data_IF_201269749252
#
_entry.id   IF_201269749252
#
_cell.length_a   1.000
_cell.length_b   1.000
_cell.length_c   1.000
_cell.angle_alpha   90.00
_cell.angle_beta   90.00
_cell.angle_gamma   90.00
#
_symmetry.space_group_name_H-M   'P 1'
#
loop_
_entity.id
_entity.type
_entity.pdbx_description
1 polymer ?
#
# COMPACT_ATOMS: atom_id res chain seq x y z
N UNK A 1 -81.09 -0.60 9.19
CA UNK A 1 -81.46 -2.21 9.32
C UNK A 1 -80.15 -2.76 10.05
N UNK A 2 -79.54 -2.50 11.17
CA UNK A 2 -80.65 -2.50 12.56
C UNK A 2 -81.64 -3.70 12.84
N UNK A 3 -80.95 -4.81 14.12
CA UNK A 3 -81.44 -5.68 14.56
C UNK A 3 -80.52 -6.80 14.10
N UNK A 4 -80.07 -7.49 15.25
CA UNK A 4 -80.34 -8.16 16.66
C UNK A 4 -78.81 -8.71 17.01
N UNK A 5 -78.31 -8.20 17.92
CA UNK A 5 -78.38 -8.10 19.10
C UNK A 5 -78.81 -9.70 20.05
N UNK A 6 -78.26 -10.54 21.05
CA UNK A 6 -77.82 -10.16 22.04
C UNK A 6 -77.30 -11.27 22.75
N UNK A 7 -76.26 -11.29 23.89
CA UNK A 7 -76.08 -12.02 24.74
C UNK A 7 -76.35 -13.78 25.75
N UNK A 8 -75.29 -14.32 25.96
CA UNK A 8 -75.81 -14.84 27.21
C UNK A 8 -74.27 -15.18 27.73
N UNK A 9 -73.51 -15.16 28.62
CA UNK A 9 -72.48 -15.54 29.26
C UNK A 9 -72.85 -15.93 30.60
N UNK A 10 -72.35 -17.10 30.78
CA UNK A 10 -72.24 -18.02 32.26
C UNK A 10 -71.06 -18.16 32.54
N UNK A 11 -70.47 -18.01 33.77
CA UNK A 11 -69.00 -18.01 34.31
C UNK A 11 -69.08 -19.59 35.09
N UNK A 12 -67.66 -20.08 35.54
CA UNK A 12 -67.20 -19.70 36.40
C UNK A 12 -66.49 -21.44 36.63
N UNK A 13 -65.55 -21.80 36.63
CA UNK A 13 -64.25 -22.16 37.30
C UNK A 13 -64.14 -24.17 37.17
N UNK A 14 -63.60 -24.85 37.12
CA UNK A 14 -62.72 -25.60 38.18
C UNK A 14 -61.01 -25.44 37.75
N UNK A 15 -60.51 -25.29 39.18
CA UNK A 15 -58.74 -25.41 38.64
C UNK A 15 -58.51 -26.61 38.46
N UNK A 16 -57.15 -26.40 38.73
CA UNK A 16 -55.95 -27.57 38.85
C UNK A 16 -55.74 -28.76 38.15
N UNK A 17 -54.29 -27.79 36.79
CA UNK A 17 -53.16 -28.74 36.99
C UNK A 17 -52.10 -30.17 36.86
N UNK A 18 -52.26 -29.89 35.58
CA UNK A 18 -50.90 -31.34 35.62
C UNK A 18 -50.73 -31.02 33.97
N UNK A 19 -49.78 -30.24 33.10
CA UNK A 19 -48.21 -30.39 32.95
C UNK A 19 -47.77 -31.70 32.96
N UNK A 20 -47.55 -32.40 31.76
CA UNK A 20 -46.87 -32.22 31.10
C UNK A 20 -46.91 -32.65 29.61
N UNK A 21 -47.10 -32.05 28.22
CA UNK A 21 -46.49 -32.64 27.07
C UNK A 21 -46.25 -31.65 26.19
N UNK A 22 -44.98 -30.87 26.76
CA UNK A 22 -43.89 -30.15 25.79
C UNK A 22 -43.86 -30.40 24.16
N UNK A 23 -44.56 -30.77 23.10
CA UNK A 23 -44.09 -30.27 21.99
C UNK A 23 -43.45 -28.98 21.84
N UNK A 24 -42.26 -29.16 22.26
CA UNK A 24 -41.40 -28.15 21.83
C UNK A 24 -41.00 -28.59 20.35
N UNK A 25 -41.38 -27.24 18.68
CA UNK A 25 -40.50 -27.41 17.53
C UNK A 25 -39.18 -28.10 18.05
N UNK A 26 -38.73 -29.11 17.51
CA UNK A 26 -37.19 -29.63 17.54
C UNK A 26 -36.72 -28.16 17.26
N UNK A 27 -35.89 -27.12 17.90
CA UNK A 27 -34.68 -26.42 17.48
C UNK A 27 -33.65 -27.19 16.86
N UNK A 28 -34.09 -26.94 15.87
CA UNK A 28 -32.77 -27.33 14.85
C UNK A 28 -31.59 -26.85 15.25
N UNK A 29 -30.83 -27.44 17.19
CA UNK A 29 -29.71 -26.83 17.06
C UNK A 29 -28.57 -27.13 15.98
N UNK A 30 -28.57 -25.81 15.39
CA UNK A 30 -27.29 -25.22 14.22
C UNK A 30 -26.11 -25.89 15.00
N UNK A 31 -25.45 -27.59 15.13
CA UNK A 31 -23.98 -27.57 14.89
C UNK A 31 -23.61 -26.57 14.02
N UNK A 32 -23.51 -25.40 14.10
CA UNK A 32 -22.34 -24.43 13.18
C UNK A 32 -21.14 -24.64 14.29
N UNK A 33 -20.87 -25.68 13.74
CA UNK A 33 -18.81 -26.22 13.42
C UNK A 33 -18.32 -25.01 13.92
N UNK A 34 -18.31 -24.06 15.13
CA UNK A 34 -17.45 -23.20 15.84
C UNK A 34 -16.20 -23.58 15.03
N UNK A 35 -15.77 -22.33 13.82
CA UNK A 35 -14.33 -22.72 13.36
C UNK A 35 -13.52 -22.64 14.49
N UNK A 36 -12.53 -23.21 14.26
CA UNK A 36 -11.31 -23.65 14.83
C UNK A 36 -10.57 -21.73 14.51
N UNK A 37 -9.64 -21.66 15.78
CA UNK A 37 -8.96 -20.06 15.57
C UNK A 37 -8.17 -20.33 14.76
N UNK A 38 -7.50 -21.55 14.20
CA UNK A 38 -6.85 -21.67 12.87
C UNK A 38 -7.11 -21.30 11.82
N UNK A 39 -8.55 -21.80 11.40
CA UNK A 39 -9.89 -21.30 10.40
C UNK A 39 -9.95 -20.24 10.56
N UNK A 40 -10.36 -19.40 11.56
CA UNK A 40 -10.55 -18.18 12.19
C UNK A 40 -9.41 -17.02 11.38
N UNK A 41 -8.21 -17.94 11.99
CA UNK A 41 -7.31 -16.83 10.99
C UNK A 41 -6.57 -17.19 10.27
N UNK A 42 -6.86 -18.13 9.21
CA UNK A 42 -6.63 -18.26 7.76
C UNK A 42 -7.65 -17.42 7.52
N UNK A 43 -8.98 -17.31 7.48
CA UNK A 43 -9.99 -16.24 6.64
C UNK A 43 -9.57 -15.15 7.28
N UNK A 44 -8.97 -14.04 8.28
CA UNK A 44 -8.74 -12.71 8.32
C UNK A 44 -7.36 -12.85 7.42
N UNK A 45 -6.42 -13.72 7.31
CA UNK A 45 -5.47 -13.68 6.45
C UNK A 45 -5.32 -13.72 5.13
N UNK A 46 -6.42 -14.69 4.73
CA UNK A 46 -7.08 -14.62 2.66
C UNK A 46 -6.79 -13.53 2.24
N UNK A 47 -7.83 -12.00 2.74
CA UNK A 47 -7.88 -10.90 2.72
C UNK A 47 -6.18 -10.67 2.13
N UNK A 48 -5.89 -10.34 3.40
CA UNK A 48 -4.79 -9.77 3.10
C UNK A 48 -3.29 -9.91 2.12
N UNK A 49 -3.76 -11.81 2.27
CA UNK A 49 -2.78 -12.29 1.22
C UNK A 49 -3.40 -12.15 -0.25
N UNK A 50 -4.99 -11.63 -0.68
CA UNK A 50 -5.07 -11.07 -2.00
C UNK A 50 -4.50 -9.77 -2.31
N UNK A 51 -4.87 -8.68 -1.15
CA UNK A 51 -4.41 -7.75 -1.22
C UNK A 51 -2.55 -7.39 -1.33
N UNK A 52 -1.59 -8.22 -0.36
CA UNK A 52 -0.25 -7.90 -0.86
C UNK A 52 -0.21 -9.07 -2.89
N UNK A 53 -0.84 -9.65 -2.86
CA UNK A 53 -0.89 -10.23 -4.64
C UNK A 53 -1.08 -9.63 -5.26
N UNK A 54 -1.94 -8.47 -5.30
CA UNK A 54 -2.43 -7.27 -6.32
C UNK A 54 -0.96 -6.25 -5.80
N UNK A 55 -0.51 -6.20 -4.39
CA UNK A 55 0.47 -5.12 -4.48
C UNK A 55 2.19 -5.76 -5.05
N UNK A 56 2.05 -7.10 -5.23
CA UNK A 56 3.13 -7.58 -5.85
C UNK A 56 3.10 -7.46 -7.24
N UNK A 57 2.33 -7.51 -7.88
CA UNK A 57 1.65 -7.36 -9.33
C UNK A 57 2.03 -5.50 -9.78
N UNK A 58 1.18 -5.09 -8.95
CA UNK A 58 1.35 -3.48 -9.46
C UNK A 58 2.85 -3.07 -8.94
N UNK A 59 3.58 -3.63 -8.26
CA UNK A 59 5.10 -3.55 -8.00
C UNK A 59 5.93 -3.71 -9.50
N UNK A 60 5.36 -4.68 -9.54
CA UNK A 60 6.45 -5.24 -10.91
C UNK A 60 5.64 -4.50 -12.33
N UNK A 61 4.39 -3.68 -12.46
CA UNK A 61 3.91 -3.21 -13.41
C UNK A 61 4.82 -1.86 -13.27
N UNK A 62 4.65 -1.13 -12.03
CA UNK A 62 5.36 -0.30 -11.60
C UNK A 62 7.09 -0.03 -12.35
N UNK A 63 7.86 -1.67 -11.51
CA UNK A 63 9.21 -1.50 -12.01
C UNK A 63 9.72 -0.93 -13.87
N UNK A 64 8.60 -2.10 -14.44
CA UNK A 64 8.22 -2.00 -16.13
C UNK A 64 8.51 -0.76 -16.52
N UNK A 65 7.48 -0.30 -15.89
CA UNK A 65 6.88 1.39 -16.22
C UNK A 65 7.97 2.47 -16.10
N UNK A 66 8.72 2.14 -15.33
CA UNK A 66 10.04 3.21 -14.82
C UNK A 66 11.22 2.83 -15.90
N UNK A 67 11.87 1.48 -15.92
CA UNK A 67 12.34 0.62 -16.97
C UNK A 67 11.76 1.19 -18.57
N UNK A 68 10.87 1.20 -19.30
CA UNK A 68 10.46 1.85 -20.10
C UNK A 68 10.45 3.58 -20.25
N UNK A 69 10.42 4.14 -19.14
CA UNK A 69 10.71 5.79 -18.92
C UNK A 69 12.38 5.75 -18.97
N UNK A 70 13.04 5.17 -18.35
CA UNK A 70 14.48 5.34 -18.47
C UNK A 70 15.01 4.93 -19.50
N UNK A 71 14.68 3.96 -20.41
CA UNK A 71 15.20 3.30 -21.57
C UNK A 71 14.68 5.30 -23.04
N UNK A 72 13.75 5.50 -22.50
CA UNK A 72 12.79 6.59 -23.62
C UNK A 72 13.78 8.29 -23.09
N UNK A 73 13.78 8.21 -21.95
CA UNK A 73 14.66 9.47 -21.42
C UNK A 73 16.04 9.54 -21.31
N UNK A 74 16.59 8.66 -21.40
CA UNK A 74 17.86 7.87 -21.72
C UNK A 74 17.48 8.26 -23.66
N UNK A 75 17.30 8.13 -24.29
CA UNK A 75 17.65 8.22 -25.62
C UNK A 75 17.03 10.05 -25.69
N UNK A 76 16.08 10.63 -25.06
CA UNK A 76 16.04 12.17 -25.17
C UNK A 76 17.23 12.79 -25.12
N UNK A 77 17.85 12.42 -23.76
CA UNK A 77 19.06 12.99 -23.05
C UNK A 77 20.15 12.39 -24.34
N UNK A 78 19.97 11.63 -24.87
CA UNK A 78 21.38 11.58 -26.00
C UNK A 78 20.89 12.36 -27.28
N UNK A 79 19.85 12.49 -27.48
CA UNK A 79 19.60 13.42 -29.02
C UNK A 79 19.59 14.64 -28.25
N UNK A 80 19.68 15.06 -27.20
CA UNK A 80 19.65 16.64 -26.94
C UNK A 80 21.19 16.83 -26.70
N UNK A 81 21.70 15.76 -26.38
CA UNK A 81 23.68 16.11 -26.73
C UNK A 81 23.38 16.43 -28.15
N UNK A 82 23.30 15.63 -28.49
CA UNK A 82 23.80 15.92 -30.16
C UNK A 82 22.97 16.88 -30.55
N UNK A 83 22.04 17.56 -29.91
CA UNK A 83 21.22 18.92 -30.47
C UNK A 83 21.53 20.09 -29.83
N UNK A 84 22.66 20.03 -28.70
CA UNK A 84 23.25 20.98 -27.91
C UNK A 84 24.69 20.84 -28.82
N UNK A 85 25.13 20.01 -29.08
CA UNK A 85 26.56 19.78 -29.88
C UNK A 85 26.46 20.72 -31.61
N UNK A 86 24.80 21.20 -31.66
CA UNK A 86 24.90 21.87 -32.85
C UNK A 86 24.35 23.35 -32.96
N UNK A 87 24.28 23.30 -31.31
CA UNK A 87 23.71 24.84 -31.11
C UNK A 87 22.28 25.30 -31.43
N UNK A 88 22.04 23.89 -31.53
CA UNK A 88 20.02 23.52 -32.11
C UNK A 88 18.91 23.94 -30.47
N UNK A 89 19.54 23.64 -29.66
CA UNK A 89 18.68 23.69 -28.05
C UNK A 89 19.42 24.77 -27.41
N UNK A 90 19.23 25.55 -26.00
CA UNK A 90 19.80 26.04 -25.43
C UNK A 90 20.48 25.23 -24.58
N UNK A 91 21.41 25.05 -23.35
CA UNK A 91 22.09 24.74 -22.48
C UNK A 91 20.83 23.58 -21.32
N UNK A 92 20.38 24.67 -21.18
CA UNK A 92 19.13 24.84 -19.94
C UNK A 92 18.23 23.21 -20.50
N UNK A 93 18.04 23.06 -21.74
CA UNK A 93 17.25 21.93 -22.61
C UNK A 93 17.81 20.74 -22.06
N UNK A 94 19.17 20.60 -22.35
CA UNK A 94 20.21 19.49 -21.86
C UNK A 94 19.99 19.04 -20.57
N UNK A 95 19.95 19.91 -19.63
CA UNK A 95 20.31 19.57 -18.34
C UNK A 95 18.98 19.29 -17.73
N UNK A 96 18.09 20.21 -18.13
CA UNK A 96 16.28 19.29 -17.79
C UNK A 96 16.35 17.69 -18.21
N UNK A 97 16.95 17.79 -19.34
CA UNK A 97 17.20 16.08 -19.59
C UNK A 97 17.98 15.32 -18.88
N UNK A 98 18.97 15.75 -18.33
CA UNK A 98 19.92 15.22 -17.43
C UNK A 98 19.59 15.22 -16.16
N UNK A 99 18.88 16.07 -15.34
CA UNK A 99 18.13 15.96 -14.12
C UNK A 99 17.30 14.82 -14.88
N UNK A 100 16.21 14.93 -15.16
CA UNK A 100 15.43 13.65 -15.71
C UNK A 100 15.90 12.46 -15.41
N UNK A 101 16.52 12.17 -16.20
CA UNK A 101 17.68 10.68 -16.64
C UNK A 101 18.14 10.35 -15.11
N UNK A 102 18.50 11.22 -14.52
CA UNK A 102 18.92 11.46 -13.26
C UNK A 102 18.17 10.72 -12.04
N UNK A 103 16.96 11.55 -12.29
CA UNK A 103 15.87 11.27 -11.24
C UNK A 103 15.35 9.82 -11.53
N UNK A 104 15.24 9.14 -13.04
CA UNK A 104 14.68 7.87 -13.46
C UNK A 104 15.17 6.63 -12.69
N UNK A 105 16.71 6.82 -13.07
CA UNK A 105 17.65 5.85 -12.14
C UNK A 105 17.43 5.97 -10.79
N UNK A 106 17.14 6.92 -9.94
CA UNK A 106 17.22 6.61 -8.52
C UNK A 106 15.79 6.22 -8.35
N UNK A 107 14.43 6.52 -9.33
CA UNK A 107 13.26 5.77 -8.94
C UNK A 107 13.36 3.97 -9.39
N UNK A 108 13.86 3.98 -10.43
CA UNK A 108 14.57 2.41 -10.78
C UNK A 108 14.79 1.83 -9.41
N UNK A 109 15.89 2.11 -8.69
CA UNK A 109 16.70 1.70 -7.39
C UNK A 109 15.61 1.48 -6.53
N UNK A 110 14.40 2.80 -6.57
CA UNK A 110 13.52 2.75 -5.31
C UNK A 110 12.37 1.67 -5.28
N UNK A 111 11.58 1.23 -6.75
CA UNK A 111 10.89 -0.07 -7.61
C UNK A 111 11.83 -1.12 -7.01
N UNK A 112 12.65 -1.16 -7.28
CA UNK A 112 13.34 -2.68 -7.17
C UNK A 112 13.40 -2.88 -6.13
N UNK A 113 13.86 -2.40 -4.94
CA UNK A 113 13.47 -2.57 -3.58
C UNK A 113 11.89 -2.82 -2.65
N UNK A 114 11.27 -1.48 -3.08
CA UNK A 114 9.83 -1.59 -3.08
C UNK A 114 9.20 -3.15 -3.55
N UNK A 115 9.62 -3.40 -4.74
CA UNK A 115 9.37 -5.12 -5.18
C UNK A 115 10.07 -6.50 -4.66
N UNK A 116 11.37 -6.11 -3.65
CA UNK A 116 11.87 -6.96 -3.03
C UNK A 116 11.23 -6.76 -1.51
N UNK A 117 11.04 -5.36 -1.12
CA UNK A 117 10.11 -5.67 -0.03
C UNK A 117 8.69 -6.09 0.12
N UNK A 118 7.37 -5.96 -0.73
CA UNK A 118 6.59 -6.41 -1.43
C UNK A 118 6.62 -8.28 -1.04
N UNK A 119 7.87 -8.50 -2.03
CA UNK A 119 8.46 -9.77 -2.25
C UNK A 119 8.67 -10.59 -0.85
N UNK A 120 9.18 -9.93 0.46
CA UNK A 120 9.35 -10.26 1.53
C UNK A 120 8.21 -10.34 1.99
N UNK A 121 7.16 -9.38 2.23
CA UNK A 121 5.75 -9.50 2.76
C UNK A 121 5.23 -10.59 2.54
N UNK A 122 5.07 -10.88 1.06
CA UNK A 122 4.20 -12.39 0.46
C UNK A 122 5.18 -13.17 1.31
N UNK A 123 6.09 -13.55 1.31
CA UNK A 123 7.04 -15.12 1.68
C UNK A 123 6.92 -14.70 3.10
N UNK A 124 6.83 -13.79 4.08
CA UNK A 124 6.17 -13.50 5.59
C UNK A 124 4.25 -14.38 5.64
N UNK A 125 4.03 -14.06 4.75
CA UNK A 125 2.55 -14.52 5.09
C UNK A 125 2.40 -15.84 4.55
N UNK A 126 3.59 -16.46 3.81
CA UNK A 126 2.96 -17.49 3.13
C UNK A 126 3.53 -18.48 4.20
N UNK A 127 4.97 -17.86 4.76
CA UNK A 127 5.39 -18.67 6.43
C UNK A 127 4.06 -19.26 7.59
N UNK A 128 3.14 -17.72 7.65
CA UNK A 128 2.49 -18.03 8.33
C UNK A 128 1.32 -18.67 7.85
N UNK A 129 0.59 -19.03 6.71
CA UNK A 129 -0.11 -19.79 5.95
C UNK A 129 0.35 -21.30 6.77
N UNK A 130 1.50 -21.51 5.95
CA UNK A 130 2.33 -22.72 5.87
C UNK A 130 2.20 -23.15 7.98
N UNK A 131 2.46 -22.73 8.84
CA UNK A 131 2.48 -22.77 10.15
C UNK A 131 0.65 -23.07 10.41
N UNK A 132 0.36 -21.91 10.33
CA UNK A 132 -0.82 -22.40 10.57
C UNK A 132 -1.80 -24.07 10.02
N UNK A 133 -1.23 -24.23 8.90
CA UNK A 133 -1.19 -25.42 8.44
C UNK A 133 -0.78 -26.79 8.49
N UNK A 134 -0.38 -26.28 9.86
CA UNK A 134 0.51 -27.35 10.61
C UNK A 134 1.53 -27.88 10.34
N UNK A 135 2.00 -27.18 8.99
CA UNK A 135 3.54 -27.49 8.50
C UNK A 135 4.81 -27.15 10.00
N UNK A 136 5.98 -28.07 9.72
CA UNK A 136 6.78 -27.63 10.69
C UNK A 136 7.57 -26.82 10.58
N UNK A 137 6.96 -25.38 10.42
CA UNK A 137 7.69 -24.05 11.06
C UNK A 137 7.64 -23.60 12.19
N UNK A 138 8.94 -23.22 12.74
CA UNK A 138 9.24 -22.58 13.92
C UNK A 138 8.83 -21.32 13.95
N UNK A 139 8.53 -21.09 15.68
CA UNK A 139 8.51 -19.18 16.05
C UNK A 139 9.65 -18.57 15.08
N UNK A 140 11.13 -18.99 15.50
CA UNK A 140 12.43 -18.53 15.49
C UNK A 140 12.36 -18.21 13.82
N UNK A 141 11.90 -19.41 12.22
CA UNK A 141 11.71 -19.15 11.03
C UNK A 141 10.63 -17.65 10.80
N UNK A 142 9.37 -17.80 11.77
CA UNK A 142 8.50 -17.14 11.44
C UNK A 142 8.87 -15.80 11.59
N UNK A 143 9.20 -15.57 13.13
CA UNK A 143 10.11 -14.24 13.10
C UNK A 143 10.90 -13.70 12.35
N UNK A 144 11.78 -14.64 12.15
CA UNK A 144 12.74 -14.12 10.42
C UNK A 144 12.33 -13.86 9.49
N UNK A 145 11.40 -14.38 9.11
CA UNK A 145 10.36 -13.94 8.09
C UNK A 145 9.95 -12.44 8.14
N UNK A 146 9.13 -12.55 9.08
CA UNK A 146 9.16 -11.16 9.73
C UNK A 146 9.75 -9.93 9.92
N UNK A 147 10.55 -10.16 10.21
CA UNK A 147 11.89 -9.43 10.41
C UNK A 147 12.93 -8.51 9.05
N UNK A 148 12.64 -10.13 8.45
CA UNK A 148 13.64 -9.55 7.18
C UNK A 148 12.47 -8.68 6.15
N UNK A 149 10.86 -8.80 6.36
CA UNK A 149 10.01 -8.12 5.42
C UNK A 149 10.11 -6.62 6.07
N UNK A 150 9.95 -6.36 7.73
CA UNK A 150 10.21 -5.13 8.04
C UNK A 150 11.36 -4.21 7.53
N UNK A 151 12.68 -5.03 7.95
CA UNK A 151 14.45 -4.03 7.20
C UNK A 151 13.41 -3.94 5.98
N UNK A 152 13.17 -4.87 5.40
CA UNK A 152 13.37 -4.49 3.66
C UNK A 152 12.47 -2.86 3.38
N UNK A 153 11.63 -3.05 4.05
CA UNK A 153 10.31 -2.26 3.77
C UNK A 153 11.09 -0.63 4.30
N UNK A 154 11.69 -0.98 5.61
CA UNK A 154 12.78 0.37 6.01
C UNK A 154 14.21 1.08 4.80
N UNK A 155 14.26 -0.31 4.23
CA UNK A 155 16.13 0.03 3.78
C UNK A 155 16.08 0.46 2.28
N UNK A 156 14.73 0.69 2.29
CA UNK A 156 14.13 1.84 0.81
C UNK A 156 14.26 3.36 0.94
N UNK A 157 14.16 3.39 2.36
CA UNK A 157 13.55 4.85 2.94
C UNK A 157 14.76 6.30 2.30
N UNK A 158 16.12 5.38 2.50
CA UNK A 158 17.00 6.68 1.92
C UNK A 158 16.93 7.07 0.71
N UNK A 159 16.84 6.08 0.07
CA UNK A 159 16.73 6.13 -1.68
C UNK A 159 15.44 6.63 -2.02
N UNK A 160 14.50 6.52 -1.55
CA UNK A 160 12.75 7.29 -1.24
C UNK A 160 13.48 8.73 -1.56
N UNK A 161 14.00 9.08 -0.34
CA UNK A 161 14.22 10.63 -0.09
C UNK A 161 15.30 10.65 -1.44
N UNK A 162 16.35 10.39 -1.59
CA UNK A 162 17.36 10.91 -2.96
C UNK A 162 16.61 11.20 -4.09
N UNK A 163 15.34 9.94 -4.32
CA UNK A 163 14.70 10.71 -5.64
C UNK A 163 13.84 11.28 -5.63
N UNK A 164 13.41 11.82 -4.34
CA UNK A 164 12.13 12.64 -4.19
C UNK A 164 13.14 14.26 -4.83
N UNK A 165 14.24 14.03 -3.79
CA UNK A 165 15.22 15.34 -3.92
C UNK A 165 15.77 15.43 -5.31
N UNK A 166 15.99 14.30 -5.95
CA UNK A 166 16.28 14.47 -7.85
C UNK A 166 15.12 14.89 -8.61
N UNK A 167 13.80 14.27 -8.09
CA UNK A 167 12.67 15.14 -8.58
C UNK A 167 12.41 16.61 -8.32
N UNK A 168 12.51 16.90 -6.98
CA UNK A 168 12.41 18.44 -6.80
C UNK A 168 13.50 19.72 -7.47
N UNK A 169 14.84 18.74 -7.42
CA UNK A 169 15.73 19.70 -8.69
C UNK A 169 15.47 19.87 -10.29
N UNK A 170 14.93 18.58 -10.98
CA UNK A 170 14.55 18.29 -12.01
C UNK A 170 13.29 19.59 -12.23
N UNK A 171 12.28 19.29 -11.36
CA UNK A 171 10.98 20.62 -11.56
C UNK A 171 11.67 22.17 -11.38
N UNK A 172 12.85 22.16 -10.09
CA UNK A 172 12.75 23.40 -10.67
C UNK A 172 13.45 23.92 -11.74
N UNK A 173 14.50 23.44 -12.34
CA UNK A 173 15.19 23.31 -13.57
C UNK A 173 13.88 23.72 -14.53
N UNK A 174 13.03 22.75 -14.78
CA UNK A 174 11.94 22.74 -15.42
C UNK A 174 11.19 23.58 -14.92
N UNK A 175 10.48 24.81 -14.16
CA UNK A 175 10.15 25.71 -14.06
C UNK A 175 10.87 27.26 -14.33
N UNK A 176 12.22 27.02 -14.39
CA UNK A 176 13.08 27.59 -14.79
C UNK A 176 12.97 28.23 -16.42
N UNK A 177 12.74 26.84 -16.78
CA UNK A 177 13.04 26.88 -18.11
C UNK A 177 11.35 27.87 -18.98
N UNK A 178 10.39 27.38 -17.81
CA UNK A 178 8.85 27.60 -18.14
C UNK A 178 9.02 28.99 -17.80
N UNK A 179 9.44 29.43 -17.11
CA UNK A 179 9.78 31.27 -16.82
C UNK A 179 10.27 32.06 -18.10
N UNK A 180 11.26 31.63 -18.48
CA UNK A 180 11.74 31.78 -19.85
C UNK A 180 11.26 31.76 -20.85
N UNK A 181 10.55 30.69 -21.17
CA UNK A 181 9.50 30.74 -22.25
C UNK A 181 7.97 32.03 -21.93
N UNK A 182 7.66 31.72 -20.76
CA UNK A 182 6.37 32.31 -20.47
C UNK A 182 6.79 34.14 -20.71
N UNK A 183 7.94 34.57 -20.08
CA UNK A 183 8.62 35.45 -20.52
C UNK A 183 8.59 35.86 -21.64
N UNK A 184 8.57 35.94 -22.37
CA UNK A 184 8.59 35.70 -24.10
C UNK A 184 7.33 35.24 -24.63
N UNK A 185 6.57 34.97 -23.99
CA UNK A 185 5.06 34.85 -24.72
C UNK A 185 5.07 33.39 -25.24
N UNK A 186 5.98 32.82 -25.42
CA UNK A 186 5.93 31.23 -26.12
C UNK A 186 5.37 30.19 -25.34
N UNK A 187 4.79 30.13 -24.11
CA UNK A 187 4.41 29.59 -22.83
C UNK A 187 3.19 30.01 -22.04
N UNK A 188 1.73 29.54 -21.94
CA UNK A 188 1.06 30.29 -21.26
C UNK A 188 0.68 30.29 -19.76
N UNK A 189 0.16 31.21 -18.84
CA UNK A 189 -0.06 31.33 -17.60
C UNK A 189 0.12 29.76 -16.90
N UNK A 190 -0.78 29.37 -17.77
CA UNK A 190 -1.67 28.04 -16.84
C UNK A 190 -0.62 26.91 -16.63
N UNK A 191 0.53 26.75 -17.95
CA UNK A 191 1.48 25.82 -17.84
C UNK A 191 2.84 26.31 -17.12
N UNK A 192 2.80 27.34 -16.56
CA UNK A 192 3.69 28.16 -15.86
C UNK A 192 2.99 27.42 -14.12
N UNK A 193 1.77 27.89 -13.81
CA UNK A 193 1.40 27.58 -12.42
C UNK A 193 1.66 26.22 -12.60
N UNK A 194 1.35 25.32 -13.70
CA UNK A 194 1.84 23.46 -13.19
C UNK A 194 2.90 23.36 -13.02
N UNK A 195 3.65 24.04 -13.19
CA UNK A 195 5.77 23.65 -12.95
C UNK A 195 5.81 24.23 -11.33
N UNK A 196 4.92 25.64 -11.14
CA UNK A 196 5.22 25.69 -9.87
C UNK A 196 4.76 25.08 -8.69
N UNK A 197 3.51 24.54 -9.22
CA UNK A 197 2.58 23.67 -8.20
C UNK A 197 3.99 22.37 -8.31
N UNK A 198 3.90 21.82 -9.06
CA UNK A 198 4.90 20.28 -9.50
C UNK A 198 6.35 20.48 -8.41
N UNK A 199 6.72 21.17 -8.92
CA UNK A 199 8.01 21.95 -7.75
C UNK A 199 7.35 21.85 -6.21
N UNK A 200 6.28 22.42 -5.88
CA UNK A 200 5.86 22.62 -4.64
C UNK A 200 5.27 21.15 -4.25
N UNK A 201 4.57 20.12 -4.79
CA UNK A 201 4.70 18.76 -4.88
C UNK A 201 6.06 18.14 -4.20
N UNK A 202 7.21 18.12 -5.42
CA UNK A 202 8.16 17.21 -5.41
C UNK A 202 8.46 17.67 -4.24
N UNK A 203 9.06 19.16 -3.73
CA UNK A 203 9.88 19.77 -2.23
C UNK A 203 8.94 19.07 -1.17
N UNK A 204 7.83 18.80 -1.07
CA UNK A 204 6.40 18.72 0.07
C UNK A 204 7.21 16.94 0.04
N UNK A 205 7.04 15.88 -0.92
CA UNK A 205 7.40 15.09 -0.56
C UNK A 205 8.80 14.53 -0.58
N UNK A 206 9.94 14.99 -0.89
CA UNK A 206 10.98 14.90 -0.24
C UNK A 206 10.87 15.33 1.29
N UNK A 207 10.53 15.97 2.06
CA UNK A 207 10.32 16.61 3.06
C UNK A 207 9.47 15.30 4.20
N UNK A 208 8.50 15.03 3.31
CA UNK A 208 8.12 13.52 4.26
C UNK A 208 8.13 12.39 4.05
N UNK A 209 9.18 12.70 3.08
CA UNK A 209 9.73 11.05 3.06
C UNK A 209 10.97 11.27 3.74
N UNK A 210 11.66 12.48 4.06
CA UNK A 210 12.88 12.28 5.13
C UNK A 210 12.26 11.67 6.32
N UNK A 211 11.16 12.94 7.01
CA UNK A 211 10.31 12.44 8.21
C UNK A 211 9.76 10.89 8.57
N UNK A 212 9.63 10.50 7.57
CA UNK A 212 9.24 8.88 7.57
C UNK A 212 10.60 7.76 7.82
N UNK A 213 11.54 8.17 7.02
CA UNK A 213 12.60 7.33 7.49
C UNK A 213 13.25 7.55 8.73
N UNK A 214 12.84 9.04 9.43
CA UNK A 214 13.32 9.18 11.03
C UNK A 214 12.53 8.50 11.99
N UNK A 215 11.00 7.82 11.35
CA UNK A 215 10.06 7.14 11.99
C UNK A 215 10.35 5.95 11.69
N UNK A 216 10.67 5.08 10.88
CA UNK A 216 11.03 3.63 10.66
C UNK A 216 12.70 3.75 11.28
N UNK A 217 13.34 4.53 11.94
CA UNK A 217 14.53 3.85 12.72
C UNK A 217 14.33 3.72 13.84
N UNK A 218 12.94 4.81 14.72
CA UNK A 218 12.72 4.57 16.02
C UNK A 218 11.61 3.64 16.12
N UNK A 219 10.66 3.29 15.62
CA UNK A 219 9.74 1.99 15.30
C UNK A 219 10.75 1.14 15.95
N UNK A 220 11.07 0.90 17.03
CA UNK A 220 11.31 -1.01 17.78
C UNK A 220 10.52 -2.12 17.30
N UNK A 221 10.73 -2.69 16.10
CA UNK A 221 10.39 -3.88 15.91
C UNK A 221 10.84 -5.03 17.28
N UNK A 222 9.69 -5.36 17.88
CA UNK A 222 10.10 -6.18 19.13
C UNK A 222 10.90 -7.35 18.80
N UNK A 223 11.82 -7.54 19.91
CA UNK A 223 12.80 -8.94 20.27
C UNK A 223 11.80 -9.78 19.79
N UNK A 224 12.51 -11.02 19.12
CA UNK A 224 11.91 -12.44 19.58
C UNK A 224 11.58 -13.07 21.15
N UNK A 225 12.49 -12.39 22.19
CA UNK A 225 12.67 -12.68 23.11
C UNK A 225 11.64 -12.45 24.02
N UNK A 226 10.70 -10.65 23.48
CA UNK A 226 9.82 -10.23 23.95
C UNK A 226 8.50 -10.81 23.12
N UNK A 227 8.42 -10.98 21.88
CA UNK A 227 7.68 -11.75 21.69
C UNK A 227 7.02 -13.05 22.24
N UNK A 228 8.29 -14.17 22.62
CA UNK A 228 8.53 -15.09 23.64
C UNK A 228 7.92 -15.01 25.11
N UNK A 229 8.39 -13.98 25.35
CA UNK A 229 7.65 -13.89 26.80
C UNK A 229 5.96 -13.55 26.73
N UNK A 230 5.61 -12.85 25.65
CA UNK A 230 4.36 -12.42 25.51
C UNK A 230 3.39 -14.15 25.41
N UNK A 231 4.12 -15.04 24.90
CA UNK A 231 3.27 -16.45 24.37
C UNK A 231 3.52 -17.40 26.19
N UNK A 232 3.80 -16.57 27.16
CA UNK A 232 3.74 -17.17 28.56
C UNK A 232 2.60 -16.90 29.22
#
# INVERSE_FOLDING_TARGET
MIECLRTLTFCAALLVVLVSAVSRPAVAQSTEALLSQKQLFVMMYTDQGRAIGYQRLLASIELDKIKAELERDHALLEQNRKLYEKNAIPLIELEISQLKDAWNRKQLIVAEKNAEAIGAQFEAVSEIIRYFDGEPVTVQELYSSYRRSWDAGCDKGPDEVVAMEAWAAYAEKSLERARQLNSRGSLSLAVLLEREAELKIARSNAESRAGRLDRCRAVLFPSLEDIQRISR
#
